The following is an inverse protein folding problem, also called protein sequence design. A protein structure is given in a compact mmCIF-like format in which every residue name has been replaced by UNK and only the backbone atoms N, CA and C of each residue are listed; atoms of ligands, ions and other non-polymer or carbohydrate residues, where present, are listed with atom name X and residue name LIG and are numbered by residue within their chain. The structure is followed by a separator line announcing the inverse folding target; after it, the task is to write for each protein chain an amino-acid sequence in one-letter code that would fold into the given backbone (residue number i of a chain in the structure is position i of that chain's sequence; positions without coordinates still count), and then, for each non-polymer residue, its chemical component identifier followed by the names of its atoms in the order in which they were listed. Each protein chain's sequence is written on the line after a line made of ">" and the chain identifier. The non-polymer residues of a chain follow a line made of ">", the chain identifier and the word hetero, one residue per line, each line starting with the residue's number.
data_IF_303758262346
#
_entry.id   IF_303758262346
#
_cell.length_a   1.000
_cell.length_b   1.000
_cell.length_c   1.000
_cell.angle_alpha   90.00
_cell.angle_beta   90.00
_cell.angle_gamma   90.00
#
_symmetry.space_group_name_H-M   'P 1'
#
loop_
_entity.id
_entity.type
_entity.pdbx_description
1 polymer ?
#
# COMPACT_ATOMS: atom_id res chain seq x y z
N UNK A 1 -21.26 0.73 4.64
CA UNK A 1 -20.81 0.65 3.35
C UNK A 1 -20.60 0.52 1.95
N UNK A 2 -22.63 0.43 1.92
CA UNK A 2 -23.18 0.28 0.89
C UNK A 2 -22.40 -0.76 0.08
N UNK A 3 -21.96 -0.92 -0.81
CA UNK A 3 -21.65 -2.11 -1.61
C UNK A 3 -20.06 -2.50 -1.80
N UNK A 4 -19.50 -1.22 -0.71
CA UNK A 4 -17.50 -1.81 -0.18
C UNK A 4 -17.79 -2.91 0.71
N UNK A 5 -16.88 -3.43 0.42
CA UNK A 5 -16.34 -5.19 1.06
C UNK A 5 -14.75 -4.74 0.94
N UNK A 6 -13.86 -5.99 2.11
CA UNK A 6 -12.35 -5.66 1.57
C UNK A 6 -12.13 -7.39 1.80
N UNK A 7 -11.72 -7.84 0.99
CA UNK A 7 -10.55 -8.79 0.89
C UNK A 7 -9.30 -8.90 1.62
N UNK A 8 -8.66 -9.96 2.19
CA UNK A 8 -6.97 -9.64 2.07
C UNK A 8 -6.12 -10.66 1.36
N UNK A 9 -5.05 -9.64 0.99
CA UNK A 9 -3.68 -10.97 0.22
C UNK A 9 -2.60 -10.62 1.13
N UNK A 10 -2.36 -12.10 1.46
CA UNK A 10 -0.64 -12.26 2.23
C UNK A 10 0.47 -11.31 1.82
N UNK A 11 0.88 -10.79 2.77
CA UNK A 11 2.12 -10.65 2.17
C UNK A 11 3.22 -11.45 2.73
N UNK A 12 3.97 -12.33 2.33
CA UNK A 12 4.92 -12.93 3.01
C UNK A 12 6.54 -12.99 3.38
N UNK A 13 7.37 -14.04 3.77
CA UNK A 13 8.84 -13.94 3.89
C UNK A 13 8.74 -15.46 3.57
N UNK A 14 9.15 -14.90 1.70
CA UNK A 14 9.14 -16.62 1.04
C UNK A 14 10.11 -17.41 0.91
N UNK A 15 11.33 -16.82 2.31
CA UNK A 15 12.57 -17.91 3.21
C UNK A 15 11.81 -18.97 3.72
N UNK A 16 11.08 -18.28 5.03
CA UNK A 16 10.41 -18.79 5.86
C UNK A 16 8.55 -19.35 5.09
N UNK A 17 8.29 -18.93 4.36
CA UNK A 17 7.17 -18.93 3.86
C UNK A 17 6.15 -18.49 5.12
N UNK A 18 6.28 -17.96 6.25
CA UNK A 18 5.29 -16.93 6.92
C UNK A 18 4.79 -15.92 6.68
N UNK A 19 3.45 -15.56 7.06
CA UNK A 19 3.03 -14.63 6.81
C UNK A 19 3.20 -13.09 7.95
N UNK A 20 3.57 -12.36 7.16
CA UNK A 20 4.25 -11.26 7.23
C UNK A 20 2.78 -10.32 7.62
N UNK A 21 1.96 -10.00 6.99
CA UNK A 21 1.11 -8.72 6.65
C UNK A 21 -0.06 -9.22 5.95
N UNK A 22 -1.25 -8.64 6.23
CA UNK A 22 -2.10 -8.79 5.22
C UNK A 22 -2.65 -7.44 4.49
N UNK A 23 -2.61 -7.17 3.43
CA UNK A 23 -2.96 -6.27 2.89
C UNK A 23 -4.51 -6.57 2.57
N UNK A 24 -5.67 -5.48 3.15
CA UNK A 24 -6.63 -5.02 3.05
C UNK A 24 -7.43 -4.31 1.45
N UNK A 25 -7.75 -4.95 1.14
CA UNK A 25 -7.95 -4.70 -0.74
C UNK A 25 -9.47 -4.22 -0.59
N UNK A 26 -9.67 -3.20 -1.39
CA UNK A 26 -11.07 -2.73 -0.90
C UNK A 26 -11.84 -3.65 -2.78
N UNK A 27 -13.41 -3.78 -2.32
CA UNK A 27 -13.64 -4.80 -3.21
C UNK A 27 -15.38 -4.07 -3.35
N UNK A 28 -16.00 -4.01 -4.48
CA UNK A 28 -17.60 -3.70 -4.27
C UNK A 28 -18.12 -5.01 -4.96
N UNK A 29 -19.29 -5.08 -4.56
CA UNK A 29 -20.55 -6.67 -4.56
C UNK A 29 -20.56 -6.78 -5.97
N UNK A 30 -20.91 -5.89 -7.00
CA UNK A 30 -20.79 -6.27 -8.31
C UNK A 30 -20.14 -6.18 -9.06
N UNK A 31 -18.43 -6.38 -8.42
CA UNK A 31 -17.20 -6.38 -9.38
C UNK A 31 -15.89 -6.72 -8.82
N UNK A 32 -15.38 -7.67 -9.96
CA UNK A 32 -14.07 -8.40 -9.71
C UNK A 32 -12.88 -6.98 -9.74
N UNK A 33 -11.98 -7.29 -8.88
CA UNK A 33 -10.99 -6.53 -8.87
C UNK A 33 -11.37 -5.25 -7.68
N UNK A 34 -10.46 -4.04 -8.06
CA UNK A 34 -10.67 -3.06 -7.42
C UNK A 34 -11.80 -1.75 -8.21
N UNK A 35 -12.61 -1.15 -7.07
CA UNK A 35 -14.22 -0.71 -7.80
C UNK A 35 -13.68 0.79 -8.34
N UNK A 36 -12.65 0.91 -9.24
CA UNK A 36 -12.26 2.20 -9.39
C UNK A 36 -13.54 3.56 -9.26
N UNK A 37 -14.50 3.02 -10.16
CA UNK A 37 -15.73 4.13 -10.60
C UNK A 37 -15.96 4.79 -9.36
N UNK A 38 -16.76 3.61 -8.43
CA UNK A 38 -17.29 3.59 -7.70
C UNK A 38 -16.19 4.49 -6.48
N UNK A 39 -15.15 3.95 -6.42
CA UNK A 39 -14.13 4.89 -5.38
C UNK A 39 -14.01 6.02 -5.75
N UNK A 40 -13.98 6.35 -6.98
CA UNK A 40 -13.58 7.99 -7.83
C UNK A 40 -14.83 8.61 -7.34
N UNK A 41 -16.34 8.13 -7.77
CA UNK A 41 -17.20 8.87 -7.70
C UNK A 41 -17.00 9.18 -5.63
N UNK A 42 -17.00 7.93 -4.96
CA UNK A 42 -16.74 8.49 -3.23
C UNK A 42 -15.31 9.80 -2.95
N UNK A 43 -14.57 9.71 -3.61
CA UNK A 43 -13.44 10.57 -3.33
C UNK A 43 -14.10 11.99 -3.86
N UNK A 44 -14.56 12.16 -5.05
CA UNK A 44 -15.45 13.51 -5.70
C UNK A 44 -17.18 13.96 -4.78
N UNK A 45 -17.41 13.00 -4.23
CA UNK A 45 -18.95 13.16 -2.86
C UNK A 45 -17.90 14.03 -2.51
N UNK A 46 -18.96 14.68 -1.44
CA UNK A 46 -18.99 15.34 -0.11
C UNK A 46 -18.32 14.80 0.88
N UNK A 47 -17.65 15.28 1.70
CA UNK A 47 -16.75 15.16 3.07
C UNK A 47 -17.65 14.37 3.71
N UNK A 48 -18.47 14.53 3.79
CA UNK A 48 -19.56 13.64 4.64
C UNK A 48 -19.68 12.22 4.22
N UNK A 49 -19.97 11.94 2.98
CA UNK A 49 -20.21 10.60 2.74
C UNK A 49 -18.69 9.92 2.75
N UNK A 50 -17.41 10.86 2.25
CA UNK A 50 -16.33 10.06 2.91
C UNK A 50 -15.82 9.95 3.94
N UNK A 51 -16.33 10.61 5.25
CA UNK A 51 -16.47 10.42 6.64
C UNK A 51 -17.09 9.18 7.18
N UNK A 52 -18.34 9.26 6.07
CA UNK A 52 -19.39 7.66 6.87
C UNK A 52 -18.37 6.43 6.31
N UNK A 53 -17.89 6.69 4.78
CA UNK A 53 -16.56 5.28 4.17
C UNK A 53 -15.56 5.08 5.68
N UNK A 54 -15.22 6.12 5.97
CA UNK A 54 -14.15 6.16 6.82
C UNK A 54 -14.51 5.21 8.00
N UNK A 55 -16.11 5.59 8.79
CA UNK A 55 -16.52 5.02 10.20
C UNK A 55 -16.57 3.58 10.06
N UNK A 56 -17.04 3.67 8.51
CA UNK A 56 -17.16 1.98 8.01
C UNK A 56 -15.68 1.13 8.02
N UNK A 57 -14.92 1.82 7.66
CA UNK A 57 -13.53 0.86 7.51
C UNK A 57 -13.13 0.76 8.89
N UNK A 58 -13.16 1.63 9.86
CA UNK A 58 -12.94 1.42 11.11
C UNK A 58 -13.66 0.10 11.66
N UNK A 59 -15.02 -0.06 11.29
CA UNK A 59 -16.02 -0.88 12.22
C UNK A 59 -15.49 -2.40 11.70
N UNK A 60 -14.87 -2.15 10.35
CA UNK A 60 -14.30 -3.29 9.86
C UNK A 60 -12.73 -3.72 9.73
N UNK A 61 -11.94 -2.36 10.53
CA UNK A 61 -10.84 -3.15 11.28
C UNK A 61 -10.63 -3.50 12.57
N UNK A 62 -11.83 -3.01 13.66
CA UNK A 62 -12.01 -3.26 14.58
C UNK A 62 -12.66 -4.42 14.49
N UNK A 63 -13.27 -4.81 13.43
CA UNK A 63 -13.83 -6.71 13.69
C UNK A 63 -12.28 -7.17 13.47
N UNK A 64 -11.62 -7.00 12.31
CA UNK A 64 -10.36 -7.37 12.40
C UNK A 64 -9.44 -7.63 12.65
N UNK A 65 -9.49 -6.66 14.05
CA UNK A 65 -8.44 -7.07 14.82
C UNK A 65 -8.42 -7.55 16.01
N UNK A 66 -9.57 -7.45 16.11
CA UNK A 66 -10.07 -8.94 17.27
C UNK A 66 -9.81 -9.96 16.37
N UNK A 67 -10.24 -10.10 16.00
CA UNK A 67 -10.51 -12.04 14.91
C UNK A 67 -8.84 -12.37 15.11
N UNK A 68 -8.29 -11.28 14.70
CA UNK A 68 -6.91 -11.55 14.01
C UNK A 68 -6.05 -10.90 15.33
N UNK A 69 -5.77 -11.18 16.18
CA UNK A 69 -5.14 -9.61 17.57
C UNK A 69 -3.57 -10.11 16.83
N UNK A 70 -3.16 -10.78 16.41
CA UNK A 70 -1.95 -10.71 16.07
C UNK A 70 -1.12 -10.21 14.64
N UNK A 71 -2.34 -9.95 13.73
CA UNK A 71 -1.74 -9.84 12.64
C UNK A 71 -1.77 -8.30 12.24
N UNK A 72 -0.67 -8.19 10.99
CA UNK A 72 -0.62 -6.59 10.94
C UNK A 72 -1.30 -6.69 9.52
N UNK A 73 -1.68 -5.37 9.33
CA UNK A 73 -2.55 -5.37 8.38
C UNK A 73 -1.89 -4.18 7.88
N UNK A 74 -2.28 -3.86 6.32
CA UNK A 74 -1.74 -2.94 5.33
C UNK A 74 -3.34 -2.18 4.64
N UNK A 75 -3.45 -1.09 4.42
CA UNK A 75 -4.60 -0.23 3.85
C UNK A 75 -4.24 0.74 2.85
N UNK A 76 -4.40 0.52 1.87
CA UNK A 76 -3.95 1.45 0.58
C UNK A 76 -4.83 3.03 0.88
N UNK A 77 -4.28 4.24 0.82
CA UNK A 77 -4.78 6.16 0.35
C UNK A 77 -4.18 6.29 -0.88
N UNK A 78 -4.87 6.72 -1.42
CA UNK A 78 -4.52 7.73 -2.63
C UNK A 78 -3.95 9.36 -1.96
N UNK A 79 -3.10 9.68 -3.28
CA UNK A 79 -2.66 11.25 -2.91
C UNK A 79 -3.99 11.78 -2.67
N UNK A 80 -4.53 11.42 -3.40
CA UNK A 80 -5.79 12.34 -3.51
C UNK A 80 -6.57 12.32 -1.56
N UNK A 81 -7.02 11.36 -1.05
CA UNK A 81 -7.53 11.26 0.15
C UNK A 81 -6.31 12.00 1.18
N UNK A 82 -4.91 11.99 1.04
CA UNK A 82 -3.78 13.05 1.69
C UNK A 82 -4.57 14.12 1.86
N UNK A 83 -5.29 14.48 0.93
CA UNK A 83 -5.36 16.16 0.80
C UNK A 83 -6.93 16.25 1.50
N UNK A 84 -7.53 15.75 2.36
CA UNK A 84 -9.04 15.53 3.00
C UNK A 84 -8.42 15.45 4.46
N UNK A 85 -8.95 16.66 5.10
CA UNK A 85 -8.93 16.90 6.52
C UNK A 85 -8.56 15.73 7.35
N UNK A 86 -10.02 14.91 7.05
CA UNK A 86 -10.97 14.47 7.95
C UNK A 86 -9.90 12.55 8.05
N UNK A 87 -9.30 12.54 6.92
CA UNK A 87 -8.10 11.64 7.26
C UNK A 87 -7.14 11.77 8.06
N UNK A 88 -6.69 13.05 8.41
CA UNK A 88 -5.54 12.69 9.63
C UNK A 88 -6.57 12.69 10.31
N UNK A 89 -7.58 13.66 11.05
CA UNK A 89 -8.63 13.00 11.77
C UNK A 89 -9.15 11.84 12.58
N UNK A 90 -9.35 11.10 10.93
CA UNK A 90 -9.61 10.11 11.40
C UNK A 90 -8.07 8.67 11.94
N UNK A 91 -7.13 9.20 11.20
CA UNK A 91 -5.67 8.29 11.67
C UNK A 91 -5.09 8.51 13.54
N UNK A 92 -5.78 9.69 13.35
CA UNK A 92 -5.33 10.31 15.16
C UNK A 92 -6.67 9.35 15.62
N UNK A 93 -7.76 9.64 15.64
CA UNK A 93 -8.14 8.48 16.57
C UNK A 93 -8.41 7.03 16.62
N UNK A 94 -7.56 6.34 15.47
CA UNK A 94 -6.87 5.23 15.76
C UNK A 94 -6.09 4.90 17.02
N UNK A 95 -6.54 4.07 17.96
CA UNK A 95 -5.16 3.63 19.25
C UNK A 95 -4.25 3.47 18.47
N UNK A 96 -2.82 4.19 19.42
CA UNK A 96 -1.50 4.13 18.92
C UNK A 96 -1.32 2.46 18.86
N UNK A 97 -1.68 1.69 19.79
CA UNK A 97 -1.15 0.07 19.83
C UNK A 97 -1.93 -0.85 18.63
N UNK A 98 -2.65 -0.14 17.95
CA UNK A 98 -3.48 -0.11 16.64
C UNK A 98 -2.72 0.46 15.38
N UNK A 99 -2.36 1.79 15.76
CA UNK A 99 -1.80 1.86 14.55
C UNK A 99 0.24 1.08 14.63
N UNK A 100 0.61 0.93 15.72
CA UNK A 100 2.17 -0.27 15.31
C UNK A 100 1.45 -1.36 14.37
N UNK A 101 0.60 -1.81 14.27
CA UNK A 101 0.20 -2.77 13.58
C UNK A 101 -0.55 -2.74 12.20
N UNK A 102 -0.27 -1.13 11.97
CA UNK A 102 -0.70 -0.72 10.30
C UNK A 102 0.04 -0.46 9.54
N UNK A 103 0.43 -0.85 8.73
CA UNK A 103 0.84 -0.01 7.45
C UNK A 103 0.14 0.55 6.44
N UNK A 104 0.41 2.31 6.52
CA UNK A 104 -0.01 2.83 5.53
C UNK A 104 0.17 2.89 3.93
N UNK A 105 -0.51 2.20 3.28
CA UNK A 105 0.44 2.12 1.47
C UNK A 105 -0.32 3.31 0.71
N UNK A 106 0.70 4.03 -0.07
CA UNK A 106 -0.13 5.24 -0.91
C UNK A 106 0.41 4.66 -1.94
N UNK A 107 -0.78 4.99 -2.45
CA UNK A 107 -0.94 4.17 -4.01
C UNK A 107 -0.05 5.66 -5.14
N UNK A 108 0.22 5.10 -6.27
CA UNK A 108 1.25 5.74 -7.23
C UNK A 108 0.13 6.92 -8.03
N UNK A 109 -1.50 6.80 -7.70
CA UNK A 109 -2.48 7.58 -8.46
C UNK A 109 -2.22 8.77 -8.01
N UNK A 110 -2.46 9.77 -9.24
CA UNK A 110 -2.48 11.48 -9.02
C UNK A 110 -3.36 11.83 -8.35
N UNK A 111 -3.38 12.73 -7.38
CA UNK A 111 -4.44 13.63 -6.95
C UNK A 111 -5.21 14.47 -7.86
N UNK A 112 -6.79 14.53 -7.95
CA UNK A 112 -7.15 15.47 -8.94
C UNK A 112 -6.64 17.08 -8.67
N UNK A 113 -6.14 17.55 -10.29
CA UNK A 113 -5.49 18.71 -10.22
C UNK A 113 -6.25 19.94 -9.37
N UNK A 114 -7.70 20.07 -8.80
CA UNK A 114 -8.43 20.61 -8.28
C UNK A 114 -7.44 20.93 -7.42
N UNK A 115 -6.80 20.01 -6.50
CA UNK A 115 -6.18 20.42 -5.05
C UNK A 115 -4.80 19.89 -5.25
N UNK A 116 -4.19 20.04 -6.20
CA UNK A 116 -2.42 20.21 -6.28
C UNK A 116 -2.38 21.27 -5.87
N UNK A 117 -1.66 22.14 -4.53
CA UNK A 117 -0.71 23.08 -3.92
C UNK A 117 0.89 22.76 -4.29
N UNK A 118 0.82 21.45 -4.84
CA UNK A 118 1.85 20.45 -4.48
C UNK A 118 2.88 20.52 -5.89
N UNK A 119 4.20 21.32 -5.83
CA UNK A 119 4.75 21.23 -7.54
C UNK A 119 4.95 19.89 -8.02
N UNK A 120 4.94 18.92 -6.83
CA UNK A 120 5.78 17.53 -7.63
C UNK A 120 4.68 16.46 -6.79
N UNK A 121 3.16 16.33 -7.10
CA UNK A 121 2.17 15.84 -6.79
C UNK A 121 2.63 14.61 -5.60
N UNK A 122 3.05 15.49 -4.69
CA UNK A 122 3.16 14.66 -3.31
C UNK A 122 3.09 15.32 -2.34
N UNK A 123 2.43 14.95 -1.56
CA UNK A 123 2.08 15.57 0.14
C UNK A 123 3.02 15.10 0.61
N UNK A 124 4.44 15.61 1.00
CA UNK A 124 5.06 15.69 1.81
C UNK A 124 4.86 15.61 3.05
N UNK A 125 4.56 16.74 3.57
CA UNK A 125 4.20 17.31 4.84
C UNK A 125 2.60 16.41 5.72
N UNK A 126 1.93 15.94 4.69
CA UNK A 126 1.55 14.67 5.12
C UNK A 126 2.06 13.15 5.26
N UNK A 127 2.92 13.16 4.66
CA UNK A 127 3.92 11.55 4.90
C UNK A 127 4.36 11.93 6.57
N UNK A 128 5.12 13.46 6.32
CA UNK A 128 5.43 13.63 8.14
C UNK A 128 4.56 13.41 9.10
N UNK A 129 3.40 13.93 9.09
CA UNK A 129 2.43 13.67 9.75
C UNK A 129 1.35 12.73 9.89
N UNK A 130 1.46 11.50 9.04
CA UNK A 130 1.21 9.99 9.44
C UNK A 130 2.30 9.56 9.98
N UNK A 131 3.61 9.89 9.91
CA UNK A 131 4.87 9.33 10.37
C UNK A 131 5.25 9.67 11.91
N UNK A 132 5.02 11.16 11.87
CA UNK A 132 4.93 11.58 13.65
C UNK A 132 3.78 10.42 14.43
N UNK A 133 2.71 10.30 13.71
CA UNK A 133 1.94 9.95 14.78
C UNK A 133 1.88 8.07 14.86
N UNK A 134 3.30 7.69 14.31
CA UNK A 134 3.69 6.21 14.84
C UNK A 134 3.22 5.27 13.46
N UNK A 135 2.68 5.44 12.28
CA UNK A 135 2.39 4.66 11.35
C UNK A 135 3.80 4.91 10.40
N UNK A 136 3.67 3.25 10.37
CA UNK A 136 4.36 2.76 9.03
C UNK A 136 3.86 3.13 7.82
N UNK A 137 4.94 3.42 6.69
CA UNK A 137 4.45 4.06 5.36
C UNK A 137 4.88 3.40 4.38
N UNK A 138 4.16 3.12 3.41
CA UNK A 138 4.81 2.60 2.15
C UNK A 138 4.21 3.14 0.69
N UNK A 139 5.52 3.11 -0.05
CA UNK A 139 5.07 3.64 -1.78
C UNK A 139 4.77 2.35 -2.17
N UNK A 140 3.19 2.33 -2.99
CA UNK A 140 2.75 1.30 -3.87
C UNK A 140 3.01 1.38 -5.07
N UNK A 141 3.32 0.40 -6.06
CA UNK A 141 3.98 0.65 -7.39
C UNK A 141 4.96 1.57 -7.78
N UNK A 142 6.51 1.70 -6.95
CA UNK A 142 7.60 2.54 -6.71
C UNK A 142 7.91 2.31 -8.37
N UNK A 143 8.55 3.83 -9.16
CA UNK A 143 8.43 3.92 -10.29
C UNK A 143 7.21 4.07 -11.45
N UNK A 144 6.19 4.28 -10.58
CA UNK A 144 5.19 4.36 -11.75
C UNK A 144 4.18 5.59 -10.63
N UNK A 145 3.34 6.12 -11.72
CA UNK A 145 2.50 7.91 -11.78
C UNK A 145 3.36 8.34 -10.83
N UNK A 146 2.43 8.92 -9.88
CA UNK A 146 3.21 9.53 -8.65
C UNK A 146 4.57 9.09 -7.42
N UNK A 147 4.78 7.54 -7.79
CA UNK A 147 5.26 7.28 -6.88
C UNK A 147 6.88 6.88 -7.45
N UNK A 148 7.22 7.97 -8.28
CA UNK A 148 8.65 7.98 -9.19
C UNK A 148 9.56 8.51 -8.25
N UNK A 149 10.81 7.73 -8.84
CA UNK A 149 12.03 7.78 -8.10
C UNK A 149 12.31 9.57 -7.00
N UNK A 150 12.04 9.96 -8.08
CA UNK A 150 12.23 11.90 -7.41
C UNK A 150 11.40 11.69 -6.13
N UNK A 151 9.78 11.26 -6.53
CA UNK A 151 9.01 11.32 -5.35
C UNK A 151 9.29 10.61 -4.03
N UNK A 152 9.88 9.24 -4.28
CA UNK A 152 10.38 8.63 -2.94
C UNK A 152 11.46 9.22 -2.53
N UNK A 153 12.38 10.07 -3.31
CA UNK A 153 13.64 10.81 -2.64
C UNK A 153 13.38 11.85 -1.34
N UNK A 154 11.74 12.14 -1.92
CA UNK A 154 11.56 13.00 -0.62
C UNK A 154 10.78 12.83 0.28
N UNK A 155 10.21 11.60 0.09
CA UNK A 155 9.56 11.18 1.40
C UNK A 155 10.21 10.00 1.96
N UNK A 156 11.06 9.69 1.69
CA UNK A 156 11.97 8.69 2.26
C UNK A 156 12.45 8.71 3.65
N UNK A 157 13.01 9.81 3.99
CA UNK A 157 12.88 9.80 5.49
C UNK A 157 11.51 9.22 6.29
N UNK A 158 10.37 9.32 5.50
CA UNK A 158 9.04 9.12 6.38
C UNK A 158 8.37 7.90 6.10
N UNK A 159 8.62 6.85 5.16
CA UNK A 159 8.47 5.77 4.41
C UNK A 159 9.19 4.43 5.18
N UNK A 160 8.68 3.32 5.64
CA UNK A 160 9.44 2.41 5.81
C UNK A 160 9.64 0.96 5.34
N UNK A 161 8.83 1.38 3.54
CA UNK A 161 8.67 -0.08 2.68
C UNK A 161 8.88 0.76 1.13
N UNK A 162 9.00 -0.09 0.10
CA UNK A 162 8.41 0.47 -0.96
C UNK A 162 7.60 -1.30 -1.29
N UNK A 163 6.59 -1.19 -2.73
CA UNK A 163 6.62 -2.10 -3.32
C UNK A 163 6.85 -2.15 -5.17
N UNK A 164 7.26 -3.03 -5.44
CA UNK A 164 7.53 -2.78 -7.00
C UNK A 164 6.61 -4.25 -7.34
N UNK A 165 5.81 -4.11 -8.65
CA UNK A 165 4.94 -4.88 -9.01
C UNK A 165 5.61 -5.59 -10.23
N UNK A 166 5.51 -6.85 -10.45
CA UNK A 166 5.92 -7.37 -12.19
C UNK A 166 4.65 -7.21 -12.92
N UNK A 167 3.19 -6.90 -12.18
CA UNK A 167 2.24 -6.83 -13.19
C UNK A 167 1.82 -5.40 -13.83
N UNK A 168 2.25 -4.82 -13.29
CA UNK A 168 2.20 -3.15 -13.38
C UNK A 168 3.39 -2.46 -14.18
N UNK A 169 4.25 -3.08 -14.55
CA UNK A 169 5.72 -3.16 -14.95
C UNK A 169 6.63 -4.18 -15.60
N UNK A 170 6.51 -5.11 -14.82
CA UNK A 170 7.16 -5.79 -14.77
C UNK A 170 7.18 -6.78 -16.39
N UNK A 171 6.33 -6.79 -16.59
CA UNK A 171 5.77 -7.38 -17.74
C UNK A 171 6.30 -6.71 -19.41
N UNK A 172 6.48 -5.76 -19.11
CA UNK A 172 6.99 -5.17 -20.67
C UNK A 172 9.00 -5.37 -20.62
N UNK A 173 9.23 -5.94 -19.42
CA UNK A 173 10.44 -5.80 -19.19
C UNK A 173 10.97 -7.58 -19.66
N UNK A 174 12.65 -7.42 -20.31
CA UNK A 174 13.09 -8.65 -19.66
C UNK A 174 13.78 -8.68 -19.02
N UNK A 175 14.57 -10.15 -18.29
CA UNK A 175 14.80 -10.69 -17.34
C UNK A 175 16.38 -9.49 -16.56
N UNK A 176 17.35 -9.34 -17.73
CA UNK A 176 18.42 -8.47 -17.17
C UNK A 176 17.71 -7.10 -16.48
N UNK A 177 16.43 -6.28 -17.33
CA UNK A 177 15.61 -5.11 -16.91
C UNK A 177 15.30 -5.42 -15.63
N UNK A 178 14.37 -6.13 -15.16
CA UNK A 178 14.20 -6.52 -14.10
C UNK A 178 15.07 -6.51 -13.29
N UNK A 179 16.23 -7.45 -13.45
CA UNK A 179 17.40 -7.87 -12.28
C UNK A 179 17.90 -6.09 -11.99
N UNK A 180 17.96 -5.26 -13.09
CA UNK A 180 18.87 -3.89 -12.53
C UNK A 180 17.91 -2.93 -12.09
N UNK A 181 16.39 -3.36 -12.43
CA UNK A 181 15.49 -2.66 -11.18
C UNK A 181 15.98 -3.20 -9.78
N UNK A 182 16.09 -4.22 -9.30
CA UNK A 182 16.05 -5.10 -8.05
C UNK A 182 16.78 -4.95 -7.37
N UNK A 183 18.16 -4.78 -8.51
CA UNK A 183 19.28 -4.06 -7.40
C UNK A 183 19.25 -2.66 -7.43
N UNK A 184 18.57 -2.02 -8.38
CA UNK A 184 18.57 0.00 -7.79
C UNK A 184 17.81 -0.28 -6.56
N UNK A 185 16.61 -0.82 -6.48
CA UNK A 185 15.64 -0.62 -5.28
C UNK A 185 15.96 -0.70 -4.01
N UNK A 186 17.09 -2.23 -3.91
CA UNK A 186 17.64 -2.94 -3.27
C UNK A 186 18.90 -1.84 -2.75
N UNK A 187 19.98 -1.58 -3.69
CA UNK A 187 20.45 -0.14 -2.85
C UNK A 187 19.99 1.19 -2.34
N UNK A 188 18.94 1.82 -2.79
CA UNK A 188 18.18 2.41 -2.21
C UNK A 188 17.63 2.47 -0.82
N UNK A 189 17.08 1.16 -0.56
CA UNK A 189 16.83 0.96 0.66
C UNK A 189 17.28 0.08 1.72
N UNK A 190 18.44 -0.68 1.54
CA UNK A 190 19.40 -1.35 2.11
C UNK A 190 20.15 -0.06 3.58
N UNK A 191 20.36 1.30 3.35
CA UNK A 191 20.61 1.80 4.37
C UNK A 191 19.74 2.38 5.20
N UNK A 192 18.69 2.21 5.09
CA UNK A 192 17.78 3.43 5.32
C UNK A 192 17.01 2.36 6.29
N UNK A 193 16.76 1.02 6.44
CA UNK A 193 16.22 -0.11 6.95
C UNK A 193 14.73 -0.18 6.09
N UNK A 194 14.38 0.37 4.33
CA UNK A 194 13.28 0.48 4.29
C UNK A 194 13.22 -0.83 3.64
N UNK A 195 11.93 -1.52 3.90
CA UNK A 195 11.71 -3.21 3.27
C UNK A 195 11.33 -2.49 1.37
N UNK A 196 11.88 -3.95 0.88
CA UNK A 196 11.50 -3.75 -0.59
C UNK A 196 10.34 -5.26 -0.39
N UNK A 197 9.06 -5.00 -1.14
CA UNK A 197 7.99 -5.89 -1.24
C UNK A 197 8.42 -6.04 -2.64
N UNK A 198 8.21 -7.54 -3.67
CA UNK A 198 8.12 -7.50 -4.63
C UNK A 198 6.30 -8.21 -4.87
N UNK A 199 5.69 -7.52 -5.97
CA UNK A 199 4.45 -7.94 -5.97
C UNK A 199 4.46 -9.06 -7.52
N UNK A 200 3.03 -9.59 -7.47
CA UNK A 200 2.59 -10.54 -8.95
C UNK A 200 3.77 -11.83 -9.17
N UNK A 201 4.20 -12.21 -7.86
CA UNK A 201 5.01 -13.12 -7.60
C UNK A 201 3.97 -14.40 -8.06
N UNK A 202 4.05 -15.26 -9.15
CA UNK A 202 3.21 -16.22 -9.70
C UNK A 202 3.91 -17.72 -10.25
N UNK A 203 5.36 -17.69 -9.86
CA UNK A 203 6.13 -18.65 -9.92
C UNK A 203 7.34 -18.99 -9.15
N UNK A 204 7.38 -20.44 -8.62
CA UNK A 204 8.08 -20.64 -7.86
C UNK A 204 10.02 -20.44 -8.35
N UNK A 205 10.29 -20.97 -9.99
CA UNK A 205 11.49 -20.25 -10.02
C UNK A 205 11.48 -18.52 -9.95
N UNK A 206 10.68 -17.81 -10.10
CA UNK A 206 10.74 -16.21 -10.01
C UNK A 206 10.95 -16.00 -8.39
N UNK A 207 10.00 -16.75 -7.55
CA UNK A 207 10.55 -16.24 -6.23
C UNK A 207 11.81 -17.04 -5.42
N UNK A 208 12.47 -18.31 -6.00
CA UNK A 208 13.48 -18.10 -6.23
C UNK A 208 14.65 -17.04 -6.41
N UNK A 209 14.55 -16.84 -7.20
CA UNK A 209 15.63 -16.24 -7.88
C UNK A 209 15.32 -14.37 -7.03
N UNK A 210 14.29 -14.20 -7.08
CA UNK A 210 14.23 -12.76 -6.12
C UNK A 210 15.05 -13.26 -4.29
N UNK A 211 14.86 -14.37 -3.82
CA UNK A 211 15.42 -15.08 -3.00
C UNK A 211 17.00 -14.91 -3.11
N UNK A 212 17.70 -15.14 -3.98
CA UNK A 212 19.17 -14.82 -4.50
C UNK A 212 19.44 -12.98 -4.22
N UNK A 213 18.44 -12.70 -4.85
CA UNK A 213 18.32 -11.06 -4.89
C UNK A 213 18.91 -10.50 -3.19
N UNK A 214 18.12 -10.89 -2.17
CA UNK A 214 17.53 -10.96 -0.35
C UNK A 214 16.38 -10.13 -0.59
N UNK A 215 15.72 -10.38 -1.48
CA UNK A 215 13.99 -9.77 -1.44
C UNK A 215 13.38 -10.95 -1.23
N UNK A 216 12.63 -11.00 0.68
CA UNK A 216 12.68 -11.94 1.05
C UNK A 216 11.03 -11.76 1.17
N UNK A 217 10.40 -10.09 1.18
CA UNK A 217 9.27 -10.17 1.01
C UNK A 217 8.52 -10.17 -0.09
N UNK A 218 7.39 -10.88 -0.66
CA UNK A 218 7.02 -11.27 -2.02
C UNK A 218 5.38 -11.41 -1.64
N UNK A 219 4.66 -11.08 -2.75
CA UNK A 219 3.20 -11.12 -2.48
C UNK A 219 2.76 -11.51 -3.90
N UNK A 220 1.58 -12.20 -4.13
CA UNK A 220 1.31 -13.06 -5.71
C UNK A 220 0.65 -14.28 -5.46
N UNK A 221 0.11 -15.10 -6.85
CA UNK A 221 -1.09 -16.07 -6.81
C UNK A 221 -0.08 -16.74 -6.65
N UNK A 222 1.20 -17.01 -6.38
CA UNK A 222 1.70 -18.20 -6.09
C UNK A 222 2.25 -18.34 -4.25
N UNK A 223 1.51 -17.81 -4.02
CA UNK A 223 1.23 -17.74 -2.33
C UNK A 223 -0.01 -17.32 -1.59
N UNK A 224 -0.88 -16.89 -2.20
CA UNK A 224 -2.40 -16.65 -1.94
C UNK A 224 -2.92 -15.68 -2.81
N UNK A 225 -4.20 -15.95 -3.09
CA UNK A 225 -5.13 -15.32 -3.90
C UNK A 225 -5.79 -14.12 -3.01
N UNK A 226 -6.34 -13.05 -3.45
CA UNK A 226 -7.17 -12.06 -2.57
C UNK A 226 -8.75 -12.97 -2.22
N UNK A 227 -8.57 -13.19 -0.89
CA UNK A 227 -9.93 -13.72 -0.38
C UNK A 227 -10.50 -13.00 0.76
N UNK A 228 -11.73 -13.50 0.76
CA UNK A 228 -12.56 -13.11 2.69
C UNK A 228 -11.65 -13.68 3.50
N UNK A 229 -11.74 -12.52 4.38
CA UNK A 229 -10.99 -12.77 5.71
C UNK A 229 -11.80 -12.97 6.91
#
# INVERSE_FOLDING_TARGET
>A
MGDFYFVGQQIIDAKSREVREVELLLRATNKVGFPEQEFHNLLNSSLKQYQAYLKDLNNELMYLWDKYPTCQFSLNFTQQELEFPVLLTYLKSINTNMRARMMIEITEQAPNKKYTEYSDNINVSMFKKIHDLGYKIALDDIMQGNNSLGNFMLVRPYISRIKWSFTNGGHYLNQQQIYWIIKLLRSLTCEKGISLVVEGVEEEMISYWLLTMNVHQQQGFLFAKPAKL
#
